data_IF_133699076057
#
_entry.id   IF_133699076057
#
_cell.length_a   1.000
_cell.length_b   1.000
_cell.length_c   1.000
_cell.angle_alpha   90.00
_cell.angle_beta   90.00
_cell.angle_gamma   90.00
#
_symmetry.space_group_name_H-M   'P 1'
#
loop_
_entity.id
_entity.type
_entity.pdbx_description
1 polymer ?
#
# COMPACT_ATOMS: atom_id res chain seq x y z
N UNK A 1 10.30 -21.43 -12.86
CA UNK A 1 10.71 -20.36 -11.43
C UNK A 1 9.48 -20.58 -10.29
N UNK A 2 9.90 -20.25 -9.24
CA UNK A 2 9.34 -20.57 -7.75
C UNK A 2 8.99 -18.96 -7.59
N UNK A 3 7.92 -18.40 -7.36
CA UNK A 3 7.60 -16.76 -6.53
C UNK A 3 6.69 -17.21 -5.49
N UNK A 4 7.28 -16.50 -4.83
CA UNK A 4 6.13 -16.17 -3.68
C UNK A 4 6.15 -14.68 -3.68
N UNK A 5 4.26 -14.65 -3.56
CA UNK A 5 3.88 -13.79 -3.29
C UNK A 5 3.39 -12.80 -1.77
N UNK A 6 3.69 -12.11 -1.42
CA UNK A 6 3.02 -11.43 0.07
C UNK A 6 1.97 -11.03 0.18
N UNK A 7 1.10 -10.76 -0.48
CA UNK A 7 -0.30 -11.25 -0.60
C UNK A 7 -0.82 -12.00 -1.98
N UNK A 8 -2.22 -11.99 -1.70
CA UNK A 8 -3.21 -13.00 -2.74
C UNK A 8 -3.02 -11.48 -3.71
N UNK A 9 -2.85 -11.89 -5.15
CA UNK A 9 -2.51 -10.85 -6.08
C UNK A 9 -4.19 -10.69 -7.07
N UNK A 10 -4.56 -9.94 -7.85
CA UNK A 10 -5.32 -10.16 -9.00
C UNK A 10 -5.03 -11.16 -9.96
N UNK A 11 -5.94 -12.20 -10.12
CA UNK A 11 -5.93 -13.17 -11.61
C UNK A 11 -5.30 -12.81 -12.46
N UNK A 12 -5.28 -11.54 -12.84
CA UNK A 12 -4.85 -11.48 -14.27
C UNK A 12 -3.32 -11.00 -14.05
N UNK A 13 -3.24 -10.46 -12.86
CA UNK A 13 -1.28 -10.15 -12.58
C UNK A 13 -0.88 -12.02 -12.51
N UNK A 14 -1.35 -13.30 -11.33
CA UNK A 14 -1.46 -14.04 -11.55
C UNK A 14 -1.18 -15.09 -12.56
N UNK A 15 -2.20 -14.77 -13.55
CA UNK A 15 -2.24 -15.76 -15.23
C UNK A 15 -1.11 -14.92 -15.53
N UNK A 16 -0.84 -14.07 -15.86
CA UNK A 16 0.27 -13.20 -16.25
C UNK A 16 2.08 -14.08 -16.05
N UNK A 17 2.15 -14.17 -14.54
CA UNK A 17 2.82 -15.27 -14.02
C UNK A 17 2.96 -16.41 -14.58
N UNK A 18 2.15 -16.85 -14.44
CA UNK A 18 1.95 -18.38 -14.82
C UNK A 18 2.15 -18.79 -16.24
N UNK A 19 1.93 -17.80 -17.01
CA UNK A 19 1.90 -17.88 -18.67
C UNK A 19 3.62 -17.53 -19.17
N UNK A 20 4.00 -16.60 -18.18
CA UNK A 20 5.61 -16.96 -18.57
C UNK A 20 6.36 -17.58 -17.72
N UNK A 21 6.22 -18.79 -17.24
CA UNK A 21 6.30 -20.04 -16.94
C UNK A 21 6.80 -19.97 -15.39
N UNK A 22 5.83 -19.40 -14.48
CA UNK A 22 6.74 -18.96 -13.05
C UNK A 22 5.13 -19.68 -12.05
N UNK A 23 5.62 -20.74 -11.29
CA UNK A 23 4.82 -20.89 -10.44
C UNK A 23 4.69 -20.13 -9.05
N UNK A 24 3.50 -19.87 -8.98
CA UNK A 24 3.25 -18.36 -8.08
C UNK A 24 2.72 -19.46 -6.91
N UNK A 25 3.39 -18.94 -5.68
CA UNK A 25 2.61 -19.43 -3.75
C UNK A 25 2.05 -17.70 -3.43
N UNK A 26 0.89 -18.04 -3.00
CA UNK A 26 0.19 -17.04 -2.40
C UNK A 26 0.19 -17.01 -0.88
N UNK A 27 0.78 -16.29 -0.19
CA UNK A 27 0.23 -15.99 1.59
C UNK A 27 0.45 -14.93 1.57
N UNK A 28 -0.72 -13.80 2.56
CA UNK A 28 -0.81 -13.04 2.80
C UNK A 28 0.11 -12.98 4.33
N UNK A 29 1.14 -12.34 4.05
CA UNK A 29 2.18 -12.32 5.05
C UNK A 29 1.44 -10.57 6.33
N UNK A 30 0.55 -10.06 5.81
CA UNK A 30 0.04 -9.30 6.52
C UNK A 30 -1.29 -9.59 6.76
N UNK A 31 -2.43 -9.13 7.75
CA UNK A 31 -3.78 -8.90 8.00
C UNK A 31 -4.32 -7.39 8.31
N UNK A 32 -5.45 -7.02 7.86
CA UNK A 32 -5.96 -5.88 8.10
C UNK A 32 -7.08 -5.99 9.23
N UNK A 33 -7.03 -5.46 10.52
CA UNK A 33 -8.10 -5.61 11.55
C UNK A 33 -8.91 -4.49 11.69
N UNK A 34 -9.90 -4.30 11.41
CA UNK A 34 -10.73 -3.13 11.52
C UNK A 34 -10.31 -2.76 12.69
N UNK A 35 -10.77 -1.27 13.35
CA UNK A 35 -10.83 -0.56 14.52
C UNK A 35 -12.13 -0.20 14.58
N UNK A 36 -12.78 -0.97 15.92
CA UNK A 36 -14.15 0.44 16.41
C UNK A 36 -14.27 2.07 16.23
N UNK A 37 -14.88 2.09 14.67
CA UNK A 37 -14.81 3.85 14.72
C UNK A 37 -15.88 4.80 15.84
N UNK A 38 -15.50 5.12 16.84
CA UNK A 38 -16.46 6.19 17.28
C UNK A 38 -16.27 7.06 16.04
N UNK A 39 -17.19 8.11 15.56
CA UNK A 39 -17.19 9.66 14.88
C UNK A 39 -18.10 10.52 15.67
N UNK A 40 -17.39 11.50 16.38
CA UNK A 40 -18.64 12.40 16.70
C UNK A 40 -18.27 13.54 16.11
N UNK A 41 -17.68 13.86 14.99
CA UNK A 41 -17.45 14.96 14.19
C UNK A 41 -16.71 14.66 12.70
N UNK A 42 -17.13 15.14 11.47
CA UNK A 42 -15.79 14.81 10.48
C UNK A 42 -16.08 16.37 9.90
N UNK A 43 -14.75 16.82 9.68
CA UNK A 43 -14.30 17.99 8.95
C UNK A 43 -15.44 18.10 7.47
N UNK A 44 -14.69 19.28 6.99
CA UNK A 44 -15.30 19.65 5.71
C UNK A 44 -14.82 18.58 4.38
N UNK A 45 -12.77 18.33 4.94
CA UNK A 45 -12.28 17.30 3.72
C UNK A 45 -12.17 16.18 4.56
N UNK A 46 -12.06 14.79 3.41
CA UNK A 46 -11.37 14.00 3.89
C UNK A 46 -10.26 13.29 2.96
N UNK A 47 -9.32 12.78 3.72
CA UNK A 47 -8.03 12.45 3.34
C UNK A 47 -8.19 10.63 3.24
N UNK A 48 -7.91 10.06 2.30
CA UNK A 48 -7.31 8.70 2.65
C UNK A 48 -6.19 8.34 1.89
N UNK A 49 -5.46 7.72 2.38
CA UNK A 49 -3.82 7.04 1.81
C UNK A 49 -4.14 5.78 1.34
N UNK A 50 -4.98 4.97 1.52
CA UNK A 50 -4.89 3.41 1.62
C UNK A 50 -6.40 2.59 1.33
N UNK A 51 -6.55 2.21 0.38
CA UNK A 51 -7.96 1.44 0.07
C UNK A 51 -8.55 0.78 0.88
N UNK A 52 -7.91 0.24 2.27
CA UNK A 52 -7.75 -0.26 3.35
C UNK A 52 -8.92 0.47 4.52
N UNK A 53 -8.37 1.93 4.26
CA UNK A 53 -9.44 2.86 5.05
C UNK A 53 -10.70 3.21 4.29
N UNK A 54 -10.67 3.51 2.50
CA UNK A 54 -11.76 3.26 2.35
C UNK A 54 -12.58 2.01 2.64
N UNK A 55 -12.48 0.67 2.50
CA UNK A 55 -13.09 -0.66 2.18
C UNK A 55 -13.69 -0.77 3.43
N UNK A 56 -13.14 -0.15 4.87
CA UNK A 56 -13.45 -0.25 6.34
C UNK A 56 -14.28 0.99 6.44
N UNK A 57 -14.08 2.26 6.06
CA UNK A 57 -15.31 3.37 6.17
C UNK A 57 -16.64 2.64 5.33
N UNK A 58 -16.24 2.66 4.35
CA UNK A 58 -17.94 2.37 3.14
C UNK A 58 -18.37 0.43 3.81
N UNK A 59 -17.72 0.23 4.58
CA UNK A 59 -18.65 -1.14 5.44
C UNK A 59 -19.29 -0.87 6.55
N UNK A 60 -19.07 0.46 6.92
CA UNK A 60 -19.97 1.07 7.99
C UNK A 60 -21.41 2.39 7.45
N UNK A 61 -22.29 1.69 7.66
CA UNK A 61 -23.58 2.36 7.31
C UNK A 61 -23.61 3.83 7.66
N UNK A 62 -23.06 3.77 9.04
CA UNK A 62 -23.14 5.42 9.65
C UNK A 62 -22.37 6.50 9.17
N UNK A 63 -20.82 5.74 9.00
CA UNK A 63 -19.95 6.58 9.00
C UNK A 63 -20.46 6.93 7.17
N UNK A 64 -20.81 6.21 6.43
CA UNK A 64 -21.43 6.50 4.83
C UNK A 64 -22.22 7.76 5.37
N UNK A 65 -23.17 7.90 5.97
CA UNK A 65 -24.23 8.50 5.81
C UNK A 65 -23.73 10.36 6.12
N UNK A 66 -22.83 9.81 7.15
CA UNK A 66 -21.88 11.53 7.57
C UNK A 66 -20.85 11.81 6.50
N UNK A 67 -20.19 10.97 5.40
CA UNK A 67 -19.45 11.62 4.45
C UNK A 67 -19.68 11.66 3.21
N UNK A 68 -21.27 11.48 2.75
CA UNK A 68 -21.62 10.85 1.44
C UNK A 68 -21.99 11.86 0.53
N UNK A 69 -21.42 13.35 1.21
CA UNK A 69 -21.23 14.96 0.37
C UNK A 69 -20.29 15.72 0.67
N UNK A 70 -19.11 14.51 1.21
CA UNK A 70 -18.00 15.41 1.46
C UNK A 70 -16.83 14.93 0.26
N UNK A 71 -15.88 16.27 -0.01
CA UNK A 71 -15.33 15.83 -0.86
C UNK A 71 -13.86 15.48 -0.47
N UNK A 72 -13.00 14.67 -1.19
CA UNK A 72 -11.80 13.92 -0.93
C UNK A 72 -10.67 14.28 -1.54
N UNK A 73 -9.35 13.80 -0.55
CA UNK A 73 -8.18 14.27 -1.23
C UNK A 73 -7.57 12.58 -0.49
N UNK A 74 -6.62 12.34 -1.68
CA UNK A 74 -6.24 10.92 -1.86
C UNK A 74 -5.21 10.67 -2.47
N UNK A 75 -4.40 9.73 -1.78
CA UNK A 75 -2.79 9.29 -2.36
C UNK A 75 -3.06 7.66 -3.34
N UNK A 76 -2.77 7.58 -4.22
CA UNK A 76 -2.69 6.51 -5.53
C UNK A 76 -3.70 6.43 -5.98
N UNK A 77 -3.46 5.56 -7.67
CA UNK A 77 -4.92 6.05 -8.22
C UNK A 77 -5.78 5.20 -8.09
N UNK A 78 -5.17 3.70 -7.28
CA UNK A 78 -6.08 2.82 -7.16
C UNK A 78 -7.46 3.19 -5.70
N UNK A 79 -6.46 3.86 -5.30
CA UNK A 79 -7.20 4.69 -3.98
C UNK A 79 -8.71 5.76 -4.24
N UNK A 80 -8.12 6.36 -5.10
CA UNK A 80 -9.02 7.34 -6.40
C UNK A 80 -10.21 6.81 -6.42
N UNK A 81 -10.01 6.03 -7.58
CA UNK A 81 -11.03 5.39 -8.12
C UNK A 81 -12.23 4.56 -7.53
N UNK A 82 -11.13 3.97 -6.21
CA UNK A 82 -12.36 3.06 -5.06
C UNK A 82 -13.52 4.39 -4.48
N UNK A 83 -12.55 5.44 -4.37
CA UNK A 83 -13.39 6.06 -3.62
C UNK A 83 -14.49 6.82 -4.68
N UNK A 84 -14.16 6.93 -5.86
CA UNK A 84 -15.41 7.50 -6.61
C UNK A 84 -16.62 6.36 -7.10
N UNK A 85 -16.12 5.13 -7.19
CA UNK A 85 -16.69 3.78 -7.33
C UNK A 85 -17.63 3.85 -6.33
N UNK A 86 -17.55 4.67 -5.00
CA UNK A 86 -18.28 4.69 -3.61
C UNK A 86 -18.61 6.28 -3.93
N UNK A 87 -18.94 6.69 -4.60
CA UNK A 87 -19.77 7.97 -4.91
C UNK A 87 -18.93 9.03 -4.56
N UNK A 88 -17.83 9.24 -4.23
CA UNK A 88 -16.91 10.35 -3.15
C UNK A 88 -16.00 11.30 -3.94
N UNK A 89 -16.64 12.62 -4.61
CA UNK A 89 -15.96 13.49 -5.28
C UNK A 89 -14.46 13.54 -4.57
N UNK A 90 -13.46 13.26 -6.13
CA UNK A 90 -11.84 13.38 -5.38
C UNK A 90 -11.39 14.69 -5.99
N UNK A 91 -11.32 15.56 -4.81
CA UNK A 91 -10.60 17.17 -5.83
C UNK A 91 -9.13 16.93 -6.02
N UNK A 92 -8.31 16.15 -5.20
CA UNK A 92 -7.44 15.98 -5.30
C UNK A 92 -6.17 14.26 -5.32
N UNK A 93 -5.86 14.24 -6.40
CA UNK A 93 -5.01 12.66 -6.15
C UNK A 93 -3.19 13.40 -6.28
N UNK A 94 -2.82 12.38 -5.59
CA UNK A 94 -1.28 12.95 -5.63
C UNK A 94 -0.43 11.08 -5.59
N UNK A 95 0.10 11.09 -5.95
CA UNK A 95 0.91 9.74 -6.14
C UNK A 95 1.53 9.19 -4.45
N UNK A 96 1.91 10.54 -3.80
CA UNK A 96 2.99 10.46 -2.80
C UNK A 96 2.03 11.17 -1.82
N UNK A 97 2.20 10.91 -0.36
CA UNK A 97 2.04 11.81 0.69
C UNK A 97 2.27 12.93 1.05
N UNK A 98 3.65 13.32 0.70
CA UNK A 98 4.22 14.34 0.88
C UNK A 98 4.25 15.64 -0.53
N UNK A 99 3.50 14.77 -1.40
CA UNK A 99 2.98 16.05 -2.45
C UNK A 99 1.70 15.93 -2.35
N UNK A 100 0.82 15.34 -1.83
CA UNK A 100 -0.89 15.60 -1.33
C UNK A 100 -0.64 16.64 0.04
N UNK A 101 0.27 16.54 1.03
CA UNK A 101 0.53 17.36 1.99
C UNK A 101 1.23 19.00 1.46
N UNK A 102 1.97 18.85 0.44
CA UNK A 102 2.15 19.66 -0.29
C UNK A 102 1.22 20.95 -1.04
N UNK A 103 0.25 20.25 -1.87
CA UNK A 103 -0.60 20.66 -1.96
C UNK A 103 -1.84 21.12 -1.08
N UNK A 104 -2.65 20.39 -0.51
CA UNK A 104 -2.85 21.09 0.57
C UNK A 104 -2.81 21.97 1.20
N UNK A 105 -1.09 22.39 1.72
CA UNK A 105 -0.53 23.67 2.71
C UNK A 105 -0.46 24.84 1.58
N UNK A 106 -0.52 24.44 0.32
CA UNK A 106 -0.68 26.13 -0.68
C UNK A 106 -2.05 26.48 -1.45
N UNK A 107 -3.04 25.16 -1.15
CA UNK A 107 -4.04 25.37 -1.83
C UNK A 107 -5.11 25.85 -0.64
N UNK A 108 -5.26 24.96 0.51
CA UNK A 108 -6.28 25.08 0.95
C UNK A 108 -5.81 25.38 2.80
N UNK A 109 -5.05 25.99 3.21
CA UNK A 109 -4.65 26.72 4.14
C UNK A 109 -5.80 26.99 5.65
N UNK A 110 -6.77 27.19 4.78
CA UNK A 110 -7.96 27.61 6.14
C UNK A 110 -8.95 26.65 6.00
N UNK A 111 -8.96 25.22 5.63
CA UNK A 111 -9.60 24.22 5.45
C UNK A 111 -8.93 23.51 6.86
N UNK A 112 -10.30 22.83 7.44
CA UNK A 112 -10.57 21.47 7.94
C UNK A 112 -10.45 20.23 7.39
N UNK A 113 -9.57 19.07 7.84
CA UNK A 113 -9.61 18.05 7.41
C UNK A 113 -9.59 16.52 8.24
N UNK A 114 -10.41 15.79 7.81
CA UNK A 114 -10.71 14.29 8.24
C UNK A 114 -9.52 13.36 7.80
N UNK A 115 -8.86 12.72 8.29
CA UNK A 115 -8.04 11.71 7.64
C UNK A 115 -8.39 10.49 8.25
N UNK A 116 -8.30 9.90 7.18
CA UNK A 116 -8.34 7.94 7.73
C UNK A 116 -7.57 7.10 7.23
N UNK A 117 -6.86 6.51 8.29
CA UNK A 117 -5.78 5.82 8.10
C UNK A 117 -5.66 4.71 9.03
N UNK A 118 -4.67 3.92 9.15
CA UNK A 118 -4.42 3.17 9.29
C UNK A 118 -3.36 3.52 10.81
N UNK A 119 -3.56 2.70 11.68
CA UNK A 119 -2.36 2.94 12.83
C UNK A 119 -1.03 3.35 12.70
N UNK A 120 -0.52 2.28 11.99
CA UNK A 120 1.04 2.34 11.43
C UNK A 120 0.52 2.61 10.02
N UNK A 121 1.12 3.98 10.29
CA UNK A 121 1.23 5.35 8.67
C UNK A 121 2.24 6.00 8.77
N UNK A 122 2.41 6.80 7.83
CA UNK A 122 3.89 7.67 7.72
C UNK A 122 3.55 9.19 8.55
N UNK A 123 3.96 9.90 9.27
CA UNK A 123 3.59 11.41 9.56
C UNK A 123 3.88 12.48 8.86
N UNK A 124 4.22 12.21 7.24
CA UNK A 124 4.13 13.00 6.17
C UNK A 124 3.07 14.30 6.14
N UNK A 125 1.77 13.68 6.08
CA UNK A 125 0.03 14.12 5.97
C UNK A 125 0.32 15.24 7.31
N UNK A 126 0.59 14.82 8.57
CA UNK A 126 0.08 14.94 9.80
C UNK A 126 1.33 16.06 10.17
N UNK A 127 2.66 15.79 9.87
CA UNK A 127 3.73 17.09 10.12
C UNK A 127 3.69 18.28 9.43
N UNK A 128 3.45 17.84 8.02
CA UNK A 128 3.18 19.26 6.84
C UNK A 128 1.60 20.08 7.38
N UNK A 129 0.87 19.40 7.99
CA UNK A 129 -0.31 20.44 7.80
C UNK A 129 -0.51 20.72 9.19
N UNK A 130 0.23 20.07 10.27
CA UNK A 130 0.56 20.98 11.55
C UNK A 130 1.58 22.22 11.72
N UNK A 131 2.47 21.83 10.77
CA UNK A 131 3.28 22.87 10.56
C UNK A 131 2.66 23.99 10.22
N UNK A 132 1.88 24.27 8.90
CA UNK A 132 1.04 25.10 8.38
C UNK A 132 0.03 25.38 8.86
N UNK A 133 -0.16 24.85 10.65
CA UNK A 133 -1.58 25.27 11.41
C UNK A 133 -2.99 25.20 10.86
N UNK A 134 -3.05 24.22 10.01
CA UNK A 134 -3.66 23.71 9.13
C UNK A 134 -4.74 22.17 10.21
N UNK A 135 -5.79 22.93 10.70
CA UNK A 135 -6.72 21.21 11.35
C UNK A 135 -6.90 19.99 10.79
N UNK A 136 -6.45 19.20 11.19
CA UNK A 136 -6.17 17.62 11.28
C UNK A 136 -6.94 16.45 12.13
N UNK A 137 -8.14 16.03 11.70
CA UNK A 137 -8.57 15.36 12.95
C UNK A 137 -8.44 13.48 12.06
N UNK A 138 -7.88 13.20 13.16
CA UNK A 138 -7.23 11.43 12.70
C UNK A 138 -8.25 10.57 13.09
N UNK A 139 -8.46 9.62 12.25
CA UNK A 139 -9.29 8.68 12.31
C UNK A 139 -8.53 7.28 12.03
N UNK A 140 -7.95 6.91 13.02
CA UNK A 140 -7.37 5.24 13.50
C UNK A 140 -8.69 4.25 12.87
N UNK A 141 -8.68 3.40 11.55
CA UNK A 141 -9.97 2.68 11.20
C UNK A 141 -8.78 1.41 11.14
N UNK A 142 -7.79 1.04 10.54
CA UNK A 142 -7.46 -0.23 11.22
C UNK A 142 -6.07 -0.42 11.86
N UNK A 143 -5.69 -1.79 12.05
CA UNK A 143 -4.77 -2.33 12.38
C UNK A 143 -3.64 -2.80 11.28
N UNK A 144 -2.75 -2.92 11.06
CA UNK A 144 -1.69 -3.80 10.09
C UNK A 144 -1.61 -4.86 11.41
N UNK A 145 -1.65 -5.94 11.04
CA UNK A 145 -1.33 -7.35 12.10
C UNK A 145 -0.49 -8.16 10.78
N UNK A 146 1.14 -8.22 11.74
CA UNK A 146 2.38 -9.25 11.25
C UNK A 146 1.44 -10.84 10.95
N UNK A 147 1.60 -11.69 10.52
CA UNK A 147 1.20 -12.79 10.26
C UNK A 147 2.42 -13.49 9.62
N UNK A 148 3.24 -13.98 10.09
CA UNK A 148 4.34 -14.40 9.99
C UNK A 148 4.06 -16.05 9.71
N UNK A 149 4.88 -16.71 8.37
CA UNK A 149 5.08 -18.08 8.13
C UNK A 149 6.27 -18.48 7.77
N UNK A 150 6.65 -19.75 8.21
CA UNK A 150 8.23 -20.42 7.89
C UNK A 150 7.89 -21.57 6.62
N UNK A 151 8.43 -21.12 5.54
CA UNK A 151 8.63 -21.81 4.56
C UNK A 151 9.97 -22.55 4.26
N UNK A 152 9.40 -23.99 4.08
CA UNK A 152 11.23 -24.67 3.77
C UNK A 152 11.35 -24.61 2.26
N UNK A 153 10.97 -24.06 1.60
CA UNK A 153 11.01 -24.03 0.48
C UNK A 153 11.24 -22.99 -0.07
N UNK A 154 12.66 -23.19 -0.70
CA UNK A 154 13.74 -21.63 -1.64
C UNK A 154 12.80 -21.64 -2.65
N UNK A 155 12.36 -20.18 -2.73
CA UNK A 155 12.01 -19.23 -3.73
C UNK A 155 13.38 -18.62 -4.68
N UNK A 156 12.88 -18.77 -5.79
CA UNK A 156 13.45 -17.58 -6.85
C UNK A 156 13.46 -16.30 -6.48
N UNK A 157 12.27 -16.12 -6.20
CA UNK A 157 11.95 -14.88 -6.30
C UNK A 157 10.58 -14.50 -4.98
N UNK A 158 10.71 -13.05 -5.05
CA UNK A 158 9.89 -12.58 -3.47
C UNK A 158 9.10 -11.49 -3.96
N UNK A 159 7.75 -11.18 -4.02
CA UNK A 159 6.91 -10.45 -3.89
C UNK A 159 6.57 -9.45 -2.89
N UNK A 160 7.24 -8.35 -2.82
CA UNK A 160 6.62 -7.86 -1.25
C UNK A 160 5.75 -6.61 -2.09
N UNK A 161 5.14 -6.13 -1.33
CA UNK A 161 4.13 -5.15 -1.43
C UNK A 161 3.97 -4.15 -0.52
N UNK A 162 4.27 -4.10 0.58
CA UNK A 162 4.82 -3.18 2.13
C UNK A 162 5.80 -3.37 2.49
N UNK A 163 6.20 -2.37 3.40
CA UNK A 163 7.20 -2.76 4.06
C UNK A 163 6.91 -3.60 5.52
N UNK A 164 5.95 -3.75 6.07
CA UNK A 164 5.00 -4.79 7.20
C UNK A 164 5.60 -5.93 6.63
N UNK A 165 5.11 -6.38 5.38
CA UNK A 165 4.99 -7.65 4.57
C UNK A 165 6.43 -8.37 4.77
N UNK A 166 7.63 -7.71 4.77
CA UNK A 166 9.19 -7.32 4.64
C UNK A 166 9.14 -8.20 6.13
N UNK A 167 8.79 -7.17 7.03
CA UNK A 167 8.99 -7.61 8.04
C UNK A 167 8.10 -9.13 8.85
N UNK A 168 7.37 -9.05 8.01
CA UNK A 168 6.21 -10.42 8.63
C UNK A 168 7.39 -11.43 8.09
N UNK A 169 7.84 -11.41 7.02
CA UNK A 169 8.40 -12.60 6.47
C UNK A 169 9.64 -12.95 7.18
N UNK A 170 10.44 -11.76 7.41
CA UNK A 170 11.62 -12.06 8.69
C UNK A 170 11.30 -12.55 9.56
N UNK A 171 10.05 -12.33 10.20
CA UNK A 171 9.96 -13.21 11.41
C UNK A 171 10.10 -14.56 11.35
N UNK A 172 10.09 -15.05 10.74
CA UNK A 172 9.82 -16.99 10.42
C UNK A 172 10.44 -17.05 9.41
N UNK A 173 11.21 -16.48 8.51
CA UNK A 173 12.66 -17.01 7.36
C UNK A 173 13.35 -16.56 7.69
N UNK A 174 14.76 -17.19 7.22
CA UNK A 174 15.69 -16.07 6.57
C UNK A 174 16.37 -15.85 5.28
N UNK A 175 17.02 -15.00 5.09
CA UNK A 175 17.42 -14.67 3.62
C UNK A 175 18.09 -15.25 2.98
N UNK A 176 17.57 -15.92 1.44
CA UNK A 176 18.58 -17.25 1.04
C UNK A 176 18.82 -16.18 -0.06
N UNK A 177 20.41 -16.07 -0.13
CA UNK A 177 20.91 -15.37 -1.38
C UNK A 177 20.90 -15.63 -2.68
N UNK A 178 20.52 -16.64 -3.03
CA UNK A 178 20.14 -16.77 -4.36
C UNK A 178 18.39 -15.94 -5.26
N UNK A 179 17.84 -16.04 -3.99
CA UNK A 179 16.67 -15.40 -3.76
C UNK A 179 16.75 -13.84 -4.14
N UNK A 180 15.76 -13.63 -5.32
CA UNK A 180 15.73 -12.32 -5.24
C UNK A 180 14.10 -11.11 -5.52
N UNK A 181 14.18 -10.55 -4.45
CA UNK A 181 13.25 -9.48 -3.99
C UNK A 181 12.99 -8.75 -5.04
N UNK A 182 11.65 -9.12 -5.56
CA UNK A 182 10.90 -7.68 -6.60
C UNK A 182 9.74 -7.03 -5.08
N UNK A 183 10.47 -5.38 -4.75
CA UNK A 183 9.57 -4.29 -4.14
C UNK A 183 8.23 -3.84 -5.22
N UNK A 184 7.46 -3.90 -4.90
CA UNK A 184 6.33 -2.84 -5.55
C UNK A 184 6.44 -1.16 -5.46
N UNK A 185 7.30 -0.73 -4.57
CA UNK A 185 7.98 0.70 -4.44
C UNK A 185 8.75 0.78 -3.23
N UNK A 186 9.54 2.24 -3.50
CA UNK A 186 10.73 2.34 -2.15
C UNK A 186 10.73 2.13 -1.35
N UNK A 187 9.33 2.68 -0.48
CA UNK A 187 9.51 2.24 0.75
C UNK A 187 9.29 1.07 1.33
N UNK A 188 9.26 -0.08 0.44
CA UNK A 188 8.99 -1.20 0.74
C UNK A 188 10.79 -1.90 0.57
N UNK A 189 11.02 -1.27 -0.38
CA UNK A 189 12.88 -1.50 -0.76
C UNK A 189 13.71 -0.85 0.24
N UNK A 190 13.25 0.16 0.68
CA UNK A 190 14.20 0.75 2.15
C UNK A 190 13.77 -0.31 2.93
N UNK A 191 12.95 -1.13 3.18
CA UNK A 191 12.85 -2.31 4.46
C UNK A 191 13.50 -3.26 3.99
N UNK A 192 13.18 -3.90 2.56
CA UNK A 192 14.18 -4.58 2.39
C UNK A 192 15.95 -4.89 2.09
N UNK A 193 16.36 -3.42 1.98
CA UNK A 193 17.48 -3.40 2.02
C UNK A 193 18.63 -3.78 2.98
N UNK A 194 17.82 -3.59 3.94
CA UNK A 194 18.18 -4.07 5.46
C UNK A 194 19.00 -5.09 5.66
N UNK A 195 18.13 -6.08 4.72
CA UNK A 195 18.37 -7.78 4.83
C UNK A 195 19.02 -8.33 3.90
N UNK A 196 18.87 -7.38 1.98
CA UNK A 196 19.70 -8.33 1.24
C UNK A 196 19.90 -6.48 -0.14
N UNK A 197 21.16 -6.81 -0.61
CA UNK A 197 21.11 -5.98 -1.62
C UNK A 197 20.76 -6.84 -3.25
N UNK A 198 19.86 -8.23 -2.78
CA UNK A 198 19.40 -8.65 -4.16
C UNK A 198 18.22 -8.42 -4.25
N UNK A 199 17.78 -7.12 -4.83
CA UNK A 199 16.19 -6.89 -5.40
C UNK A 199 16.10 -5.84 -5.98
N UNK A 200 15.06 -5.70 -6.80
CA UNK A 200 14.38 -4.46 -7.86
C UNK A 200 13.45 -4.23 -7.28
N UNK A 201 12.70 -2.47 -8.16
CA UNK A 201 11.99 -2.17 -7.32
C UNK A 201 11.14 -1.46 -8.75
N UNK A 202 9.95 -2.15 -8.58
CA UNK A 202 8.98 -1.86 -9.85
C UNK A 202 9.24 -0.11 -10.23
N UNK A 203 8.92 0.37 -10.89
CA UNK A 203 9.35 1.93 -11.36
C UNK A 203 7.94 2.95 -10.90
N UNK A 204 6.85 2.10 -11.06
CA UNK A 204 5.40 2.88 -10.45
C UNK A 204 5.16 1.87 -9.64
N UNK A 205 3.99 2.22 -8.57
CA UNK A 205 3.79 1.11 -7.79
C UNK A 205 2.36 0.61 -8.00
N UNK A 206 2.77 -0.41 -9.18
CA UNK A 206 1.72 -1.20 -9.75
C UNK A 206 1.86 -2.29 -9.94
N UNK A 207 1.18 -3.45 -10.32
CA UNK A 207 1.01 -4.83 -10.82
C UNK A 207 1.95 -5.06 -12.04
N UNK A 208 1.37 -3.77 -13.21
CA UNK A 208 2.04 -4.10 -14.51
C UNK A 208 3.40 -3.75 -14.65
N UNK A 209 3.80 -2.58 -13.51
CA UNK A 209 5.27 -2.03 -13.76
C UNK A 209 6.19 -3.10 -12.58
N UNK A 210 5.60 -3.97 -11.40
CA UNK A 210 6.10 -5.09 -11.17
C UNK A 210 5.94 -6.35 -12.07
N UNK A 211 5.71 -6.64 -12.77
CA UNK A 211 5.17 -7.55 -14.00
C UNK A 211 6.66 -7.51 -14.62
N UNK A 212 7.11 -6.27 -15.19
CA UNK A 212 8.10 -5.73 -15.94
C UNK A 212 9.56 -6.16 -15.22
N UNK A 213 9.12 -5.38 -14.01
CA UNK A 213 10.31 -5.97 -13.53
C UNK A 213 10.61 -7.19 -13.09
N UNK A 214 10.27 -8.02 -12.96
CA UNK A 214 10.09 -9.49 -12.61
C UNK A 214 11.08 -10.22 -14.01
N UNK A 215 9.83 -9.64 -15.24
CA UNK A 215 10.54 -9.85 -16.91
C UNK A 215 11.94 -9.69 -17.01
N UNK A 216 12.01 -8.17 -16.61
CA UNK A 216 13.38 -8.01 -16.88
C UNK A 216 14.90 -8.66 -16.43
N UNK A 217 14.22 -8.60 -14.99
CA UNK A 217 15.51 -9.67 -14.16
C UNK A 217 15.91 -10.82 -14.82
N UNK A 218 14.87 -11.65 -14.65
CA UNK A 218 14.52 -13.05 -15.43
C UNK A 218 15.18 -13.39 -16.99
N UNK A 219 14.71 -12.19 -17.36
CA UNK A 219 15.97 -12.35 -18.78
C UNK A 219 17.24 -12.09 -19.13
N UNK A 220 17.74 -10.99 -18.08
CA UNK A 220 18.93 -10.93 -17.85
C UNK A 220 19.91 -11.82 -17.14
N UNK A 221 19.34 -12.57 -16.38
CA UNK A 221 19.60 -13.62 -15.73
C UNK A 221 19.75 -15.40 -16.02
N UNK A 222 18.56 -14.77 -17.40
CA UNK A 222 18.60 -16.42 -17.92
C UNK A 222 18.98 -16.75 -19.36
N UNK A 223 19.21 -15.38 -19.70
CA UNK A 223 20.09 -15.17 -21.33
C UNK A 223 21.42 -15.39 -21.33
N UNK A 224 22.15 -16.47 -19.98
CA UNK A 224 23.07 -16.51 -19.88
C UNK A 224 23.65 -18.39 -19.57
N UNK A 225 22.18 -19.08 -19.82
CA UNK A 225 22.39 -20.29 -19.54
C UNK A 225 22.10 -20.74 -20.80
#
# INVERSE_FOLDING_TARGET
MRLLSTKIVAPLFKDNLIDNGFTVIEYPFIKIKPIPIKIISLNKYLIFTSQNAVRIVFNDPKIIEQIAHKDCFCVGEKTKILLEENGLKVIKMSQKSSFLADFISKNHQNSKFSFFCGSKRRSEIEDVLSAHKIPLKIHEVYNTILAPRYFETVFDGILFFSPSAVLSYQKSNSWNSQTHGFCIGSSTAETLKKITSNYSIAELPNDQQLLKSIHHYYTQHHAKK
#
